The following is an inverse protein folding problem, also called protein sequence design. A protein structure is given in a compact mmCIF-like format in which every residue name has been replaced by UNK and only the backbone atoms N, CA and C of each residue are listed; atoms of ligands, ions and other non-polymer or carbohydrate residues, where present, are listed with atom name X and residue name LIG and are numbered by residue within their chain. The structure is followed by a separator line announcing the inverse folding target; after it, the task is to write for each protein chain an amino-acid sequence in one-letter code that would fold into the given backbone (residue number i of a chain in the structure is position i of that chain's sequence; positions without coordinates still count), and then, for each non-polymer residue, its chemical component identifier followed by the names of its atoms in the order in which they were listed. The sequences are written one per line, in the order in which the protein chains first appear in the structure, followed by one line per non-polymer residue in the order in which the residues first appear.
data_IF_101341161822
#
_entry.id   IF_101341161822
#
_cell.length_a   1.000
_cell.length_b   1.000
_cell.length_c   1.000
_cell.angle_alpha   90.00
_cell.angle_beta   90.00
_cell.angle_gamma   90.00
#
_symmetry.space_group_name_H-M   'P 1'
#
loop_
_entity.id
_entity.type
_entity.pdbx_description
1 polymer ?
#
# COMPACT_ATOMS: atom_id res chain seq x y z
N UNK A 1 -10.89 10.21 5.08
CA UNK A 1 -9.57 10.74 4.16
C UNK A 1 -8.27 9.64 4.27
N UNK A 2 -7.50 9.33 3.59
CA UNK A 2 -6.42 8.63 3.69
C UNK A 2 -5.20 9.73 4.43
N UNK A 3 -4.34 9.21 5.90
CA UNK A 3 -3.67 10.24 6.50
C UNK A 3 -2.49 9.45 6.36
N UNK A 4 -1.05 10.51 6.59
CA UNK A 4 0.36 10.13 7.05
C UNK A 4 0.28 8.77 8.29
N UNK A 5 0.54 7.99 7.96
CA UNK A 5 0.71 6.69 9.09
C UNK A 5 -0.11 5.79 9.28
N UNK A 6 -1.16 5.93 8.10
CA UNK A 6 -1.92 4.66 7.94
C UNK A 6 -1.24 3.62 8.13
N UNK A 7 -1.08 2.16 7.91
CA UNK A 7 -1.48 1.08 7.01
C UNK A 7 -2.17 0.59 6.37
N UNK A 8 -1.57 -0.28 5.16
CA UNK A 8 -2.49 -0.36 3.91
C UNK A 8 -1.80 -1.66 3.21
N UNK A 9 -2.65 -2.17 2.33
CA UNK A 9 -2.28 -3.43 1.61
C UNK A 9 -1.97 -3.28 0.37
N UNK A 10 -1.10 -3.43 -0.26
CA UNK A 10 -0.98 -2.97 -1.83
C UNK A 10 -0.32 -3.89 -2.41
N UNK A 11 -0.94 -4.01 -4.03
CA UNK A 11 -0.12 -4.90 -4.63
C UNK A 11 1.41 -4.03 -5.22
N UNK A 12 2.24 -5.26 -5.23
CA UNK A 12 3.33 -4.93 -6.07
C UNK A 12 3.48 -4.73 -7.36
N UNK A 13 3.62 -3.55 -7.37
CA UNK A 13 3.73 -3.39 -9.47
C UNK A 13 4.22 -3.85 -9.68
N UNK A 14 5.81 -4.02 -9.64
CA UNK A 14 6.57 -5.18 -10.00
C UNK A 14 6.16 -6.82 -10.11
N UNK A 15 5.06 -7.19 -9.15
CA UNK A 15 5.00 -8.65 -8.95
C UNK A 15 3.78 -8.59 -8.73
N UNK A 16 2.74 -8.48 -9.56
CA UNK A 16 1.02 -8.05 -9.21
C UNK A 16 0.32 -9.49 -8.55
N UNK A 17 1.39 -10.46 -8.39
CA UNK A 17 0.76 -11.64 -7.55
C UNK A 17 0.79 -11.44 -5.80
N UNK A 18 1.98 -10.47 -6.11
CA UNK A 18 2.32 -10.54 -4.19
C UNK A 18 1.71 -8.75 -3.80
N UNK A 19 0.78 -9.06 -2.72
CA UNK A 19 0.68 -7.80 -1.76
C UNK A 19 1.11 -7.58 -0.62
N UNK A 20 1.38 -6.70 -0.20
CA UNK A 20 2.27 -6.30 0.98
C UNK A 20 2.16 -4.92 1.47
N UNK A 21 2.24 -5.21 3.00
CA UNK A 21 2.42 -4.27 4.03
C UNK A 21 3.46 -2.57 3.65
N UNK A 22 1.98 -1.54 3.28
CA UNK A 22 2.57 -0.08 3.03
C UNK A 22 2.46 0.77 4.02
N UNK A 23 2.71 1.67 4.33
CA UNK A 23 2.67 2.76 5.33
C UNK A 23 2.21 3.97 4.14
N UNK A 24 1.09 5.08 4.14
CA UNK A 24 1.38 6.26 3.83
C UNK A 24 2.40 7.41 4.70
N UNK A 25 3.23 7.65 3.68
CA UNK A 25 4.54 9.04 3.87
C UNK A 25 3.93 9.89 3.45
N UNK A 26 3.06 10.30 3.07
CA UNK A 26 3.05 11.84 2.04
C UNK A 26 1.28 11.55 2.05
N UNK A 27 0.80 12.45 2.27
CA UNK A 27 -1.04 12.78 0.98
C UNK A 27 -0.97 14.03 0.74
N UNK A 28 -2.10 14.15 -0.66
CA UNK A 28 -2.07 15.35 -1.52
C UNK A 28 -3.42 15.22 -1.82
N UNK A 29 -4.30 15.67 -2.24
CA UNK A 29 -5.74 16.22 -2.90
C UNK A 29 -6.08 14.85 -2.96
N UNK A 30 -5.82 14.07 -4.14
CA UNK A 30 -5.82 12.78 -4.68
C UNK A 30 -5.19 11.63 -5.03
N UNK A 31 -4.07 11.95 -4.10
CA UNK A 31 -2.96 10.83 -4.47
C UNK A 31 -2.33 10.62 -2.71
N UNK A 32 -1.49 9.46 -2.72
CA UNK A 32 -1.38 9.13 -1.78
C UNK A 32 0.27 8.35 -1.93
N UNK A 33 1.42 8.97 -1.06
CA UNK A 33 2.33 8.00 -1.35
C UNK A 33 2.92 7.03 -0.59
N UNK A 34 3.15 5.81 -1.13
CA UNK A 34 3.19 4.68 0.00
C UNK A 34 4.61 4.10 -0.22
N UNK A 35 4.90 3.99 0.90
CA UNK A 35 6.26 3.28 1.31
C UNK A 35 5.95 1.82 1.13
N UNK A 36 6.72 0.45 1.16
CA UNK A 36 6.40 -1.01 1.68
C UNK A 36 7.81 -0.91 2.88
N UNK A 37 6.97 -0.79 3.54
CA UNK A 37 7.37 -1.97 5.41
C UNK A 37 8.74 -2.06 4.87
N UNK A 38 9.81 -2.31 5.28
CA UNK A 38 10.85 -2.88 5.39
C UNK A 38 11.82 -2.61 3.84
N UNK A 39 11.28 -1.44 3.16
CA UNK A 39 12.49 -1.54 2.18
C UNK A 39 13.04 -0.25 1.91
N UNK A 40 13.52 0.13 0.86
CA UNK A 40 14.52 1.41 0.70
C UNK A 40 12.90 2.35 0.03
N UNK A 41 13.58 3.38 0.44
CA UNK A 41 12.66 4.61 0.60
C UNK A 41 12.83 5.03 -1.12
N UNK A 42 13.54 4.81 -1.73
CA UNK A 42 13.53 4.72 -3.00
C UNK A 42 12.80 3.91 -4.04
N UNK A 43 11.63 3.11 -3.38
CA UNK A 43 10.92 2.56 -3.69
C UNK A 43 9.27 2.90 -3.68
N UNK A 44 9.02 4.19 -2.33
CA UNK A 44 8.17 4.91 -2.43
C UNK A 44 7.49 5.39 -3.93
N UNK A 45 6.52 5.47 -4.16
CA UNK A 45 6.03 5.71 -5.19
C UNK A 45 4.46 6.55 -4.82
N UNK A 46 4.30 7.50 -5.76
CA UNK A 46 2.49 7.89 -5.14
C UNK A 46 1.90 7.60 -6.60
N UNK A 47 0.21 7.34 -5.81
CA UNK A 47 -1.00 6.48 -6.31
C UNK A 47 -1.97 7.55 -6.02
N UNK A 48 -2.97 7.27 -6.95
CA UNK A 48 -4.48 7.55 -6.77
C UNK A 48 -5.32 7.46 -5.45
N UNK A 49 -5.85 7.90 -5.10
CA UNK A 49 -6.62 7.66 -3.35
C UNK A 49 -8.09 6.19 -3.97
N UNK A 50 -8.14 6.18 -5.40
CA UNK A 50 -8.91 5.78 -5.67
C UNK A 50 -8.00 4.03 -6.76
N UNK A 51 -6.89 4.48 -6.49
CA UNK A 51 -6.52 2.69 -7.05
C UNK A 51 -6.99 1.66 -6.40
N UNK A 52 -7.46 0.71 -7.50
CA UNK A 52 -7.83 -0.73 -7.21
C UNK A 52 -6.62 -1.67 -6.50
N UNK A 53 -5.48 -0.99 -6.37
CA UNK A 53 -4.44 -1.83 -5.83
C UNK A 53 -3.97 -1.32 -4.79
N UNK A 54 -5.15 -0.35 -4.04
CA UNK A 54 -4.92 -0.39 -2.64
C UNK A 54 -6.48 -0.84 -1.62
N UNK A 55 -5.44 -1.47 -1.27
CA UNK A 55 -6.69 -2.15 -0.05
C UNK A 55 -6.24 -1.45 1.77
N UNK A 56 -7.49 -1.65 2.33
CA UNK A 56 -7.51 -1.35 4.07
C UNK A 56 -6.71 -2.12 4.38
N UNK A 57 -5.98 -2.05 5.56
CA UNK A 57 -5.33 -3.27 6.35
C UNK A 57 -6.49 -4.29 6.80
N UNK A 58 -5.96 -5.69 6.39
CA UNK A 58 -6.48 -6.67 6.87
C UNK A 58 -7.87 -6.79 5.53
N UNK A 59 -7.97 -6.30 4.73
CA UNK A 59 -8.59 -7.02 3.43
C UNK A 59 -7.91 -8.56 3.25
N UNK A 60 -6.52 -8.55 2.75
CA UNK A 60 -6.17 -10.23 2.54
C UNK A 60 -6.80 -11.33 3.50
N UNK A 61 -6.82 -10.91 5.04
CA UNK A 61 -7.67 -11.86 5.25
C UNK A 61 -8.91 -11.97 5.18
N UNK A 62 -9.50 -10.80 5.01
CA UNK A 62 -11.19 -10.86 5.01
C UNK A 62 -11.11 -11.71 3.59
N UNK A 63 -10.25 -11.47 1.86
CA UNK A 63 -10.17 -11.93 1.27
C UNK A 63 -9.61 -13.53 0.62
N UNK A 64 -8.96 -13.62 1.56
CA UNK A 64 -8.34 -14.98 1.65
C UNK A 64 -7.67 -15.21 0.30
N UNK A 65 -6.48 -14.12 0.21
CA UNK A 65 -5.35 -13.57 -0.71
C UNK A 65 -3.89 -13.30 0.59
N UNK A 66 -3.21 -14.32 0.07
CA UNK A 66 -1.83 -14.27 0.77
C UNK A 66 -1.33 -12.77 1.29
N UNK A 67 -1.07 -12.12 2.63
CA UNK A 67 0.10 -10.84 2.90
C UNK A 67 1.32 -10.99 2.91
N UNK A 68 2.05 -10.57 2.23
CA UNK A 68 3.74 -10.89 2.25
C UNK A 68 3.89 -10.21 3.54
N UNK A 69 4.74 -10.71 4.24
CA UNK A 69 5.57 -9.64 5.37
C UNK A 69 6.30 -8.54 4.79
N UNK A 70 6.75 -7.94 5.66
CA UNK A 70 7.56 -6.78 5.73
C UNK A 70 9.10 -7.30 5.42
#
# INVERSE_FOLDING_TARGET
GFQKNMKLEVVDKRNPIFIRVATIVDTDDYRIKVHFDGWDNIYDYWTDVDSPDIHPAGWCAKTGHPLQPP
#
